data_IF_833146562822
#
_entry.id   IF_833146562822
#
_cell.length_a   1.000
_cell.length_b   1.000
_cell.length_c   1.000
_cell.angle_alpha   90.00
_cell.angle_beta   90.00
_cell.angle_gamma   90.00
#
_symmetry.space_group_name_H-M   'P 1'
#
loop_
_entity.id
_entity.type
_entity.pdbx_description
1 polymer ?
#
# COMPACT_ATOMS: atom_id res chain seq x y z
N UNK A 1 10.94 8.90 -2.01
CA UNK A 1 10.29 9.91 -3.25
C UNK A 1 10.88 11.52 -3.00
N UNK A 2 11.59 11.93 -3.23
CA UNK A 2 12.16 13.41 -2.77
C UNK A 2 10.48 14.35 -3.61
N UNK A 3 10.31 13.79 -4.72
CA UNK A 3 9.85 14.48 -5.98
C UNK A 3 8.19 14.19 -5.69
N UNK A 4 7.61 13.34 -5.07
CA UNK A 4 6.34 12.91 -5.33
C UNK A 4 5.52 13.84 -4.16
N UNK A 5 4.11 14.22 -4.44
CA UNK A 5 3.03 14.98 -4.01
C UNK A 5 2.20 13.98 -3.73
N UNK A 6 1.25 14.02 -2.30
CA UNK A 6 -0.15 13.00 -2.26
C UNK A 6 -1.12 14.48 -1.79
N UNK A 7 -2.30 14.14 -2.94
CA UNK A 7 -2.89 15.57 -2.94
C UNK A 7 -4.71 15.04 -2.52
N UNK A 8 -4.65 15.42 -1.45
CA UNK A 8 -6.14 15.09 -0.62
C UNK A 8 -6.75 16.84 -0.36
N UNK A 9 -8.03 16.90 -1.60
CA UNK A 9 -8.80 17.93 -1.24
C UNK A 9 -9.81 17.85 -1.31
N UNK A 10 -10.51 18.98 -0.08
CA UNK A 10 -11.94 18.73 0.18
C UNK A 10 -12.30 20.12 -0.53
N UNK A 11 -13.60 19.95 -1.14
CA UNK A 11 -14.00 21.30 -1.73
C UNK A 11 -13.87 21.30 -3.28
N UNK A 12 -14.43 22.54 -3.35
CA UNK A 12 -13.60 22.97 -5.36
C UNK A 12 -12.34 23.82 -4.87
N UNK A 13 -11.90 22.94 -6.03
CA UNK A 13 -10.24 23.26 -5.73
C UNK A 13 -10.03 24.21 -7.40
N UNK A 14 -9.67 25.32 -7.12
CA UNK A 14 -9.15 26.00 -8.59
C UNK A 14 -8.13 24.98 -9.26
N UNK A 15 -7.88 24.87 -10.51
CA UNK A 15 -6.91 23.88 -11.17
C UNK A 15 -5.52 24.56 -11.46
N UNK A 16 -5.81 26.43 -11.81
CA UNK A 16 -4.36 26.98 -11.93
C UNK A 16 -4.07 27.46 -11.16
N UNK A 17 -4.13 27.46 -9.68
CA UNK A 17 -3.85 28.05 -8.25
C UNK A 17 -3.52 26.25 -7.95
N UNK A 18 -3.42 25.01 -7.79
CA UNK A 18 -2.86 24.05 -7.31
C UNK A 18 -1.58 23.75 -8.57
N UNK A 19 -2.23 23.69 -9.60
CA UNK A 19 -0.66 23.35 -10.72
C UNK A 19 0.30 24.36 -10.80
N UNK A 20 0.18 25.60 -10.36
CA UNK A 20 1.02 26.72 -10.18
C UNK A 20 1.82 26.72 -8.93
N UNK A 21 0.99 25.88 -7.79
CA UNK A 21 1.61 25.20 -6.44
C UNK A 21 2.69 24.17 -6.40
N UNK A 22 2.17 23.11 -7.19
CA UNK A 22 2.68 21.88 -7.60
C UNK A 22 4.11 22.38 -8.31
N UNK A 23 3.85 23.11 -9.70
CA UNK A 23 5.11 23.84 -10.43
C UNK A 23 5.62 23.97 -9.22
N UNK A 24 5.36 25.02 -8.65
CA UNK A 24 6.38 25.74 -7.41
C UNK A 24 7.16 25.23 -6.61
N UNK A 25 6.86 23.64 -5.98
CA UNK A 25 7.28 22.82 -5.43
C UNK A 25 8.58 21.87 -5.95
N UNK A 26 7.97 22.10 -7.35
CA UNK A 26 9.05 21.14 -7.99
C UNK A 26 8.58 19.59 -8.69
N UNK A 27 7.66 19.44 -7.61
CA UNK A 27 7.36 17.67 -7.82
C UNK A 27 7.22 17.30 -8.81
N UNK A 28 7.56 15.98 -9.20
CA UNK A 28 7.41 15.26 -10.59
C UNK A 28 6.38 13.90 -10.61
N UNK A 29 5.81 13.88 -9.67
CA UNK A 29 4.95 12.94 -9.56
C UNK A 29 3.52 13.53 -8.32
N UNK A 30 2.40 13.39 -9.13
CA UNK A 30 1.74 13.97 -7.65
C UNK A 30 0.44 12.48 -7.63
N UNK A 31 0.42 11.63 -6.73
CA UNK A 31 -1.12 10.85 -6.35
C UNK A 31 -2.24 11.90 -6.09
N UNK A 32 -3.65 11.48 -6.66
CA UNK A 32 -4.73 11.86 -6.42
C UNK A 32 -5.79 11.02 -6.37
N UNK A 33 -6.98 11.49 -6.04
CA UNK A 33 -8.37 11.09 -6.44
C UNK A 33 -8.39 11.15 -7.99
N UNK A 34 -9.15 10.20 -8.74
CA UNK A 34 -9.31 9.99 -10.20
C UNK A 34 -9.76 11.01 -10.52
N UNK A 35 -11.27 11.88 -10.22
CA UNK A 35 -11.93 12.63 -10.76
C UNK A 35 -10.92 14.10 -10.34
N UNK A 36 -9.99 14.33 -9.80
CA UNK A 36 -9.33 15.59 -10.15
C UNK A 36 -8.89 16.21 -10.89
N UNK A 37 -9.02 17.31 -11.72
CA UNK A 37 -8.91 17.27 -13.41
C UNK A 37 -7.69 18.42 -12.96
N UNK A 38 -6.58 17.65 -12.40
CA UNK A 38 -4.73 18.72 -12.30
C UNK A 38 -3.99 17.91 -13.62
N UNK A 39 -3.36 18.85 -14.27
CA UNK A 39 -2.24 18.24 -14.93
C UNK A 39 -2.70 17.78 -16.38
N UNK A 40 -3.34 18.06 -16.82
CA UNK A 40 -4.14 17.20 -18.34
C UNK A 40 -3.06 17.08 -19.06
N UNK A 41 -1.63 17.26 -19.33
CA UNK A 41 -0.68 17.13 -19.99
C UNK A 41 0.23 16.47 -19.39
N UNK A 42 0.01 16.22 -18.35
CA UNK A 42 0.62 14.97 -17.54
C UNK A 42 0.55 13.35 -17.75
N UNK A 43 1.31 12.12 -17.88
CA UNK A 43 1.05 11.09 -18.05
C UNK A 43 0.72 10.75 -16.65
N UNK A 44 -1.04 9.90 -17.26
CA UNK A 44 -1.82 9.54 -16.06
C UNK A 44 -1.63 7.66 -15.81
N UNK A 45 -1.53 7.49 -14.96
CA UNK A 45 -1.68 6.02 -14.40
C UNK A 45 -2.83 6.33 -13.41
N UNK A 46 -3.98 5.05 -14.00
CA UNK A 46 -5.21 4.76 -12.47
C UNK A 46 -5.47 3.49 -11.87
N UNK A 47 -5.71 3.60 -11.08
CA UNK A 47 -6.41 2.05 -10.68
C UNK A 47 -7.28 2.18 -9.47
N UNK A 48 -7.68 1.58 -8.72
CA UNK A 48 -8.93 1.43 -7.84
C UNK A 48 -8.80 1.31 -6.52
N UNK A 49 -9.26 1.54 -5.70
CA UNK A 49 -9.32 2.17 -4.02
C UNK A 49 -10.04 0.88 -3.61
N UNK A 50 -9.58 0.19 -2.99
CA UNK A 50 -10.59 -0.64 -2.32
C UNK A 50 -10.59 -0.80 -1.03
N UNK A 51 -11.81 -0.85 -0.10
CA UNK A 51 -12.31 -1.12 1.33
C UNK A 51 -12.75 -2.26 1.85
N UNK A 52 -11.57 -2.64 2.98
CA UNK A 52 -12.13 -3.98 3.46
C UNK A 52 -13.48 -3.97 4.07
N UNK A 53 -14.74 -4.63 3.60
CA UNK A 53 -16.06 -4.01 4.20
C UNK A 53 -16.63 -5.72 4.98
N UNK A 54 -15.67 -7.03 4.87
CA UNK A 54 -16.31 -8.00 5.72
C UNK A 54 -15.51 -8.21 6.69
N UNK A 55 -15.84 -8.94 7.90
CA UNK A 55 -15.03 -9.18 9.18
C UNK A 55 -14.44 -10.08 8.63
N UNK A 56 -12.94 -10.33 9.14
CA UNK A 56 -12.02 -11.72 9.22
C UNK A 56 -11.95 -12.30 10.26
N UNK A 57 -11.57 -13.58 10.22
CA UNK A 57 -11.28 -14.53 11.13
C UNK A 57 -9.98 -13.97 12.21
N UNK A 58 -9.72 -13.85 13.15
CA UNK A 58 -8.60 -13.58 13.72
C UNK A 58 -7.57 -14.39 13.77
N UNK A 59 -6.27 -13.91 12.92
CA UNK A 59 -5.27 -14.78 12.65
C UNK A 59 -4.07 -13.78 13.31
N UNK A 60 -3.00 -14.49 13.63
CA UNK A 60 -1.87 -13.72 14.24
C UNK A 60 -0.37 -14.46 13.81
N UNK A 61 0.06 -13.33 13.10
CA UNK A 61 1.74 -13.71 12.76
C UNK A 61 2.49 -12.89 13.19
N UNK A 62 3.79 -13.64 13.74
CA UNK A 62 4.85 -12.63 14.15
C UNK A 62 4.85 -11.47 12.96
N UNK A 63 6.03 -10.34 13.80
CA UNK A 63 6.47 -9.03 13.24
C UNK A 63 7.68 -9.66 12.44
N UNK A 64 8.22 -9.51 11.28
CA UNK A 64 9.68 -9.60 11.01
C UNK A 64 10.69 -8.78 10.92
N UNK A 65 12.02 -8.79 10.57
CA UNK A 65 13.05 -8.10 10.71
C UNK A 65 12.69 -7.15 9.56
N UNK A 66 12.92 -5.45 8.97
CA UNK A 66 12.70 -5.15 7.84
C UNK A 66 13.82 -5.51 7.02
N UNK A 67 15.03 -6.30 7.67
CA UNK A 67 16.27 -6.77 7.08
C UNK A 67 15.71 -8.61 5.95
N UNK A 68 14.52 -8.76 6.44
CA UNK A 68 13.87 -10.21 6.37
C UNK A 68 12.70 -9.54 5.03
N UNK A 69 12.33 -8.97 5.12
CA UNK A 69 10.92 -8.25 4.63
C UNK A 69 11.64 -7.62 2.84
N UNK A 70 13.03 -7.17 3.05
CA UNK A 70 13.51 -6.41 1.88
C UNK A 70 13.96 -7.19 0.88
N UNK A 71 14.71 -8.44 1.23
CA UNK A 71 15.05 -9.24 0.38
C UNK A 71 13.81 -9.90 -0.72
N UNK A 72 13.01 -10.54 0.62
CA UNK A 72 11.32 -11.06 -0.06
C UNK A 72 10.90 -10.25 -1.34
N UNK A 73 10.73 -8.78 -0.62
CA UNK A 73 10.24 -7.76 -1.68
C UNK A 73 10.67 -7.69 -3.05
N UNK A 74 12.16 -7.42 -3.11
CA UNK A 74 12.91 -7.89 -3.95
C UNK A 74 13.05 -9.17 -4.83
N UNK A 75 12.62 -10.19 -4.45
CA UNK A 75 12.22 -11.06 -4.99
C UNK A 75 10.48 -11.23 -5.58
N UNK A 76 9.60 -10.37 -5.15
CA UNK A 76 8.69 -10.59 -6.27
C UNK A 76 8.41 -8.89 -7.14
N UNK A 77 9.74 -8.38 -7.59
CA UNK A 77 9.83 -6.94 -8.15
C UNK A 77 8.81 -7.55 -9.58
N UNK A 78 8.30 -6.87 -10.14
CA UNK A 78 8.22 -7.28 -11.91
C UNK A 78 7.03 -5.62 -12.48
N UNK A 79 6.58 -6.22 -13.25
CA UNK A 79 5.86 -4.99 -14.09
C UNK A 79 4.45 -4.50 -12.98
N UNK A 80 5.09 -2.65 -12.56
CA UNK A 80 4.21 -1.97 -11.28
C UNK A 80 5.08 -2.81 -9.89
N UNK A 81 5.88 -3.12 -9.61
CA UNK A 81 6.33 -3.34 -8.37
C UNK A 81 7.45 -2.91 -8.42
N UNK A 82 8.51 -2.07 -7.88
CA UNK A 82 9.96 -1.62 -8.32
C UNK A 82 10.31 -1.77 -6.09
N UNK A 83 11.24 -2.34 -5.41
CA UNK A 83 11.35 -2.12 -4.69
C UNK A 83 12.23 -0.99 -4.32
N UNK A 84 12.13 0.06 -3.39
CA UNK A 84 13.28 0.94 -2.96
C UNK A 84 15.02 0.49 -2.67
N UNK A 85 16.03 1.08 -2.72
CA UNK A 85 17.03 0.49 -2.22
C UNK A 85 16.68 0.27 -0.63
N UNK A 86 17.45 -0.66 -0.36
CA UNK A 86 17.49 -0.97 0.93
C UNK A 86 17.48 0.20 1.87
N UNK A 87 18.62 0.78 1.88
CA UNK A 87 18.80 1.62 3.32
C UNK A 87 18.13 3.04 3.35
N UNK A 88 17.39 3.42 2.02
CA UNK A 88 15.92 4.65 2.10
C UNK A 88 14.73 3.66 2.58
N UNK A 89 14.65 1.89 2.21
CA UNK A 89 13.39 1.32 2.64
C UNK A 89 13.49 1.27 4.00
N UNK A 90 14.59 0.96 4.29
CA UNK A 90 14.88 0.00 5.86
C UNK A 90 14.87 1.96 7.04
N UNK A 91 14.87 3.12 6.57
CA UNK A 91 15.56 4.34 7.16
C UNK A 91 13.82 4.60 7.40
N UNK A 92 12.84 4.72 6.28
CA UNK A 92 11.62 5.42 6.40
C UNK A 92 10.47 4.29 6.92
N UNK A 93 11.18 2.86 6.51
CA UNK A 93 9.56 1.70 7.65
C UNK A 93 10.49 1.78 8.75
N UNK A 94 11.81 1.67 9.39
CA UNK A 94 11.41 2.06 10.69
C UNK A 94 11.25 3.26 11.60
N UNK A 95 11.23 4.09 10.81
CA UNK A 95 10.73 5.51 11.27
C UNK A 95 8.89 5.09 11.28
N UNK A 96 8.82 4.70 10.49
CA UNK A 96 7.17 4.83 10.29
C UNK A 96 6.57 3.54 11.52
N UNK A 97 7.38 2.69 11.87
CA UNK A 97 6.99 1.30 12.91
C UNK A 97 7.13 1.98 13.60
N UNK A 98 8.48 2.62 14.24
CA UNK A 98 8.47 3.01 15.71
C UNK A 98 7.16 4.01 16.23
N UNK A 99 6.90 5.12 15.47
CA UNK A 99 5.72 6.04 15.36
C UNK A 99 4.55 5.54 15.04
N UNK A 100 4.24 3.74 14.64
CA UNK A 100 3.22 3.29 15.17
C UNK A 100 2.16 3.72 13.89
N UNK A 101 2.77 4.28 13.10
CA UNK A 101 2.58 4.97 11.41
C UNK A 101 2.76 3.75 10.30
N UNK A 102 3.29 2.64 10.55
CA UNK A 102 2.99 1.25 9.91
C UNK A 102 3.43 0.18 10.84
N UNK A 103 3.22 -0.81 10.09
CA UNK A 103 3.12 -2.10 10.70
C UNK A 103 3.42 -3.58 9.75
N UNK A 104 4.63 -4.90 10.18
CA UNK A 104 4.37 -5.58 9.38
C UNK A 104 4.09 -6.64 9.83
N UNK A 105 3.53 -7.58 9.23
CA UNK A 105 3.69 -9.50 9.54
C UNK A 105 3.98 -10.18 8.50
N UNK A 106 4.26 -11.45 8.86
CA UNK A 106 5.38 -12.56 8.12
C UNK A 106 5.00 -13.40 8.54
N UNK A 107 5.33 -14.49 7.29
CA UNK A 107 5.33 -15.91 7.36
C UNK A 107 6.07 -16.87 6.88
N UNK A 108 6.78 -17.47 8.20
CA UNK A 108 7.80 -18.65 7.68
C UNK A 108 8.12 -19.60 7.57
N UNK A 109 8.79 -19.95 6.74
CA UNK A 109 9.07 -21.89 6.50
C UNK A 109 10.39 -22.22 6.32
N UNK A 110 10.57 -23.05 7.11
CA UNK A 110 12.46 -23.44 6.66
C UNK A 110 13.02 -22.56 7.80
N UNK A 111 12.75 -21.34 8.25
CA UNK A 111 13.67 -20.49 8.84
C UNK A 111 13.77 -19.43 8.25
N UNK A 112 13.48 -19.24 6.47
CA UNK A 112 13.38 -18.44 5.48
C UNK A 112 11.49 -17.53 5.66
N UNK A 113 11.62 -15.87 5.79
CA UNK A 113 10.44 -15.35 5.40
C UNK A 113 9.88 -15.51 3.68
N UNK A 114 8.58 -16.22 3.98
CA UNK A 114 8.16 -16.69 2.47
C UNK A 114 6.98 -15.58 2.03
N UNK A 115 6.45 -15.18 3.25
CA UNK A 115 5.63 -14.18 3.09
C UNK A 115 5.04 -12.87 4.08
N UNK A 116 5.11 -11.88 3.13
CA UNK A 116 4.83 -10.72 4.38
C UNK A 116 3.62 -9.93 3.65
N UNK A 117 2.92 -8.99 4.68
CA UNK A 117 1.96 -8.17 4.47
C UNK A 117 2.16 -6.97 5.16
N UNK A 118 2.57 -5.41 4.96
CA UNK A 118 2.39 -4.51 5.55
C UNK A 118 1.52 -3.35 5.29
N UNK A 119 1.78 -2.48 6.21
CA UNK A 119 0.78 -1.29 5.87
C UNK A 119 1.87 0.20 5.64
N UNK A 120 1.19 0.72 4.99
CA UNK A 120 2.48 2.16 4.15
C UNK A 120 1.77 3.31 5.23
N UNK A 121 0.81 3.38 5.36
CA UNK A 121 0.54 4.90 6.30
C UNK A 121 -1.00 4.36 7.31
N UNK A 122 -0.56 4.75 8.57
CA UNK A 122 -1.79 4.43 9.53
C UNK A 122 -2.31 5.66 10.07
N UNK A 123 -3.28 6.21 10.34
CA UNK A 123 -3.80 6.97 11.28
C UNK A 123 -4.55 6.13 13.16
N UNK A 124 -5.11 7.32 13.64
CA UNK A 124 -6.48 6.62 14.45
C UNK A 124 -7.67 5.76 13.76
N UNK A 125 -8.00 6.01 12.66
CA UNK A 125 -9.02 5.76 12.22
C UNK A 125 -9.20 4.70 11.20
N UNK A 126 -7.87 4.81 10.19
CA UNK A 126 -7.41 4.33 9.36
C UNK A 126 -6.10 3.66 8.96
N UNK A 127 -6.09 2.29 7.90
CA UNK A 127 -4.57 2.25 7.42
C UNK A 127 -4.82 1.89 6.13
N UNK A 128 -3.54 2.00 5.27
CA UNK A 128 -3.35 1.45 4.16
C UNK A 128 -2.65 0.30 4.02
N UNK A 129 -2.82 -0.94 3.44
CA UNK A 129 -2.21 -1.92 3.26
C UNK A 129 -1.32 -1.83 1.96
N UNK A 130 -0.23 -1.99 2.06
CA UNK A 130 0.86 -1.68 0.91
C UNK A 130 1.25 -2.88 0.35
N UNK A 131 2.21 -3.25 0.93
CA UNK A 131 3.09 -4.20 -0.12
C UNK A 131 3.00 -5.55 0.65
N UNK A 132 2.00 -6.52 0.17
CA UNK A 132 2.22 -7.91 0.05
C UNK A 132 2.36 -8.64 -1.08
N UNK A 133 3.74 -9.15 -0.55
CA UNK A 133 4.21 -10.51 -1.27
C UNK A 133 4.45 -12.09 -0.51
N UNK A 134 4.49 -12.67 -1.18
CA UNK A 134 4.88 -14.25 -1.40
C UNK A 134 6.06 -14.90 -2.32
N UNK A 135 7.23 -15.26 -1.77
CA UNK A 135 8.41 -16.04 -2.49
C UNK A 135 7.49 -16.56 -3.44
N UNK A 136 8.50 -16.09 -4.78
CA UNK A 136 7.27 -16.75 -6.14
C UNK A 136 7.18 -18.28 -6.35
N UNK A 137 8.07 -18.71 -5.57
CA UNK A 137 8.27 -20.42 -5.31
C UNK A 137 7.02 -21.02 -4.42
N UNK A 138 6.22 -20.10 -3.72
CA UNK A 138 5.24 -20.38 -2.65
C UNK A 138 3.96 -19.46 -2.99
N UNK A 139 3.86 -18.85 -3.98
CA UNK A 139 2.36 -18.73 -4.57
C UNK A 139 1.57 -19.57 -4.31
N UNK A 140 0.30 -19.29 -4.55
CA UNK A 140 -1.09 -19.68 -4.59
C UNK A 140 -0.91 -21.68 -3.57
N UNK A 141 -0.70 -21.14 -2.16
CA UNK A 141 -0.73 -21.97 -1.47
C UNK A 141 -1.31 -21.27 -0.05
N UNK A 142 -1.74 -20.13 -0.23
CA UNK A 142 -2.56 -19.47 0.64
C UNK A 142 -1.87 -18.62 1.58
N UNK A 143 -0.70 -18.11 1.55
CA UNK A 143 0.32 -17.86 2.27
C UNK A 143 0.05 -16.46 2.34
N UNK A 144 -0.29 -15.37 1.31
CA UNK A 144 -0.70 -14.15 0.89
C UNK A 144 -2.34 -13.83 1.71
N UNK A 145 -3.04 -14.46 1.76
CA UNK A 145 -4.16 -14.79 2.11
C UNK A 145 -4.10 -14.81 3.79
N UNK A 146 -3.09 -15.35 4.26
CA UNK A 146 -2.63 -15.66 5.59
C UNK A 146 -2.22 -14.53 6.31
N UNK A 147 -1.37 -14.29 5.76
CA UNK A 147 -0.44 -13.03 6.31
C UNK A 147 -1.16 -11.56 6.15
N UNK A 148 -2.49 -11.60 5.43
CA UNK A 148 -3.11 -10.12 5.03
C UNK A 148 -4.45 -10.47 6.15
N UNK A 149 -4.98 -11.09 6.47
CA UNK A 149 -6.03 -11.68 7.45
C UNK A 149 -5.22 -11.60 9.20
N UNK A 150 -3.89 -12.04 9.19
CA UNK A 150 -3.13 -11.48 10.16
C UNK A 150 -3.44 -10.29 10.54
N UNK A 151 -2.90 -9.22 9.44
CA UNK A 151 -2.51 -7.81 9.50
C UNK A 151 -3.74 -6.93 9.58
N UNK A 152 -4.42 -7.52 8.75
CA UNK A 152 -6.17 -6.65 9.00
C UNK A 152 -6.65 -7.08 10.29
N UNK A 153 -7.01 -8.32 10.81
CA UNK A 153 -7.38 -8.82 12.23
C UNK A 153 -6.85 -8.18 13.56
N UNK A 154 -5.85 -7.67 13.34
CA UNK A 154 -5.30 -6.04 14.45
C UNK A 154 -5.59 -5.30 14.27
N UNK A 155 -5.78 -4.34 12.99
CA UNK A 155 -6.30 -2.98 12.39
C UNK A 155 -7.63 -2.86 13.44
N UNK A 156 -8.65 -4.43 12.66
CA UNK A 156 -10.10 -4.27 13.00
C UNK A 156 -9.97 -4.47 14.73
N UNK A 157 -9.17 -4.75 15.05
CA UNK A 157 -9.60 -4.40 16.97
C UNK A 157 -9.25 -3.37 17.52
N UNK A 158 -8.13 -2.49 16.35
CA UNK A 158 -8.14 -1.35 16.86
C UNK A 158 -9.15 -0.22 16.11
N UNK A 159 -10.05 -0.94 15.45
CA UNK A 159 -11.40 0.10 15.14
C UNK A 159 -11.51 0.99 13.61
N UNK A 160 -9.87 0.50 13.06
CA UNK A 160 -9.63 0.43 11.76
C UNK A 160 -10.36 0.50 10.59
N UNK A 161 -10.68 1.79 9.80
CA UNK A 161 -10.74 1.16 8.44
C UNK A 161 -9.72 1.00 7.53
N UNK A 162 -9.80 -0.43 7.15
CA UNK A 162 -8.33 -1.01 5.95
C UNK A 162 -8.60 -0.75 4.47
N UNK A 163 -7.69 0.13 3.68
CA UNK A 163 -7.23 0.46 2.43
C UNK A 163 -6.42 -0.04 1.66
N UNK A 164 -6.77 -0.30 0.59
CA UNK A 164 -5.40 -0.51 -0.36
C UNK A 164 -5.82 0.07 -1.85
N UNK A 165 -4.69 -0.12 -2.74
CA UNK A 165 -4.75 0.72 -3.57
C UNK A 165 -3.95 -0.59 -4.92
N UNK A 166 -4.90 -0.84 -5.79
CA UNK A 166 -4.85 -1.45 -6.81
C UNK A 166 -4.80 -1.05 -8.11
N UNK A 167 -3.87 -1.96 -9.13
CA UNK A 167 -4.50 -1.65 -10.70
C UNK A 167 -5.36 -1.77 -10.93
N UNK A 168 -5.82 -1.39 -12.43
CA UNK A 168 -7.44 -2.38 -12.56
C UNK A 168 -7.33 -3.45 -13.36
N UNK A 169 -6.22 -4.07 -13.49
CA UNK A 169 -6.04 -5.66 -13.78
C UNK A 169 -5.23 -7.00 -12.73
N UNK A 170 -5.06 -6.02 -11.62
CA UNK A 170 -4.06 -7.22 -10.72
C UNK A 170 -4.95 -7.46 -9.49
N UNK A 171 -4.71 -9.07 -9.10
CA UNK A 171 -5.03 -9.13 -7.73
C UNK A 171 -6.76 -8.76 -7.41
N UNK A 172 -7.66 -8.51 -8.34
CA UNK A 172 -8.95 -8.01 -7.96
C UNK A 172 -9.62 -9.35 -6.90
N UNK A 173 -9.67 -10.41 -7.63
CA UNK A 173 -10.66 -11.45 -7.46
C UNK A 173 -9.45 -12.26 -5.77
N UNK A 174 -8.10 -11.71 -5.50
CA UNK A 174 -7.51 -12.14 -4.68
C UNK A 174 -8.33 -11.42 -3.20
N UNK A 175 -7.93 -10.17 -3.82
CA UNK A 175 -9.16 -8.97 -2.12
C UNK A 175 -9.83 -9.46 -2.18
N UNK A 176 -10.98 -9.46 -3.12
CA UNK A 176 -12.12 -10.06 -3.07
C UNK A 176 -12.86 -11.28 -2.23
N UNK A 177 -11.76 -12.13 -2.21
CA UNK A 177 -12.04 -13.53 -1.20
C UNK A 177 -11.76 -13.00 0.09
N UNK A 178 -10.91 -11.79 0.40
CA UNK A 178 -10.67 -11.38 1.15
C UNK A 178 -11.67 -10.58 2.31
N UNK A 179 -12.62 -10.17 1.77
CA UNK A 179 -13.57 -9.59 2.30
C UNK A 179 -13.42 -7.56 1.60
N UNK A 180 -12.77 -7.76 0.51
CA UNK A 180 -12.24 -6.33 0.15
C UNK A 180 -13.65 -5.96 -1.22
N UNK A 181 -13.75 -4.49 -1.19
CA UNK A 181 -14.62 -4.29 -2.21
C UNK A 181 -13.77 -3.16 -2.51
N UNK A 182 -14.56 -2.34 -4.22
CA UNK A 182 -13.84 -1.02 -4.72
C UNK A 182 -14.86 -0.07 -4.11
N UNK A 183 -14.02 0.99 -3.44
CA UNK A 183 -14.87 1.97 -3.04
C UNK A 183 -14.45 3.57 -3.81
N UNK A 184 -13.28 3.35 -4.50
CA UNK A 184 -12.92 4.33 -5.04
C UNK A 184 -11.77 4.25 -5.89
N UNK A 185 -11.26 4.84 -6.91
CA UNK A 185 -10.51 5.55 -7.73
C UNK A 185 -9.13 6.26 -7.75
N UNK A 186 -8.09 5.71 -8.12
CA UNK A 186 -7.02 6.52 -7.58
C UNK A 186 -6.50 7.16 -8.98
N UNK A 187 -5.21 8.18 -9.08
CA UNK A 187 -4.58 8.69 -10.47
C UNK A 187 -2.95 9.03 -9.80
N UNK A 188 -2.30 8.85 -10.55
CA UNK A 188 -1.03 8.97 -10.51
C UNK A 188 -0.45 9.59 -12.08
N UNK A 189 -0.18 10.95 -11.41
CA UNK A 189 0.56 11.45 -12.63
C UNK A 189 1.92 11.85 -12.72
N UNK A 190 2.51 12.06 -13.78
CA UNK A 190 3.92 12.00 -14.01
C UNK A 190 4.50 12.71 -15.26
#
# INVERSE_FOLDING_TARGET
>A
LEDAAELFAHGQADREEWENFLSMLGVSVVQCRAEFPLLADWKREQGIIMKLCAPLRAAREAEPALAEVHPLLASCEGVGFHTPPFVPFYVDMSHRIRHGAARVRGVWEGGSLIACAMTVAETGTDALLGAVAVHPDKRREGYGGRVVRALCAELLQEKKEIFLFRSETDNQAFYERLGFSDCGRWSELE
#
